data_IF_112907124224
#
_entry.id   IF_112907124224
#
_cell.length_a   1.000
_cell.length_b   1.000
_cell.length_c   1.000
_cell.angle_alpha   90.00
_cell.angle_beta   90.00
_cell.angle_gamma   90.00
#
_symmetry.space_group_name_H-M   'P 1'
#
loop_
_entity.id
_entity.type
_entity.pdbx_description
1 polymer ?
#
# COMPACT_ATOMS: atom_id res chain seq x y z
N UNK A 1 7.06 -5.75 -32.09
CA UNK A 1 7.94 -5.85 -31.17
C UNK A 1 7.07 -5.06 -29.97
N UNK A 2 7.16 -6.01 -28.78
CA UNK A 2 6.81 -5.55 -27.43
C UNK A 2 7.67 -5.07 -26.37
N UNK A 3 8.19 -3.94 -25.84
CA UNK A 3 8.77 -3.60 -25.00
C UNK A 3 7.18 -3.65 -23.88
N UNK A 4 8.16 -5.04 -23.00
CA UNK A 4 7.82 -5.82 -21.60
C UNK A 4 8.31 -4.11 -20.73
N UNK A 5 7.78 -3.33 -20.24
CA UNK A 5 7.80 -2.22 -19.24
C UNK A 5 7.81 -2.79 -17.65
N UNK A 6 9.23 -3.31 -17.39
CA UNK A 6 9.70 -3.80 -16.10
C UNK A 6 9.21 -2.44 -15.18
N UNK A 7 7.68 -2.52 -14.59
CA UNK A 7 7.70 -2.26 -13.39
C UNK A 7 8.60 -2.25 -12.11
N UNK A 8 9.55 -1.07 -12.35
CA UNK A 8 10.51 -0.81 -11.01
C UNK A 8 9.90 -0.12 -10.29
N UNK A 9 9.10 -0.25 -9.14
CA UNK A 9 8.17 0.65 -7.87
C UNK A 9 10.12 0.84 -7.01
N UNK A 10 10.70 1.65 -7.57
CA UNK A 10 11.26 1.87 -6.34
C UNK A 10 10.56 2.54 -4.76
N UNK A 11 10.56 1.53 -4.56
CA UNK A 11 9.88 1.71 -3.04
C UNK A 11 11.07 2.50 -2.30
N UNK A 12 11.62 3.74 -2.51
CA UNK A 12 11.98 4.61 -1.26
C UNK A 12 11.50 4.99 -0.16
N UNK A 13 12.25 3.69 0.46
CA UNK A 13 11.50 3.72 1.57
C UNK A 13 11.42 5.18 2.56
N UNK A 14 10.63 6.29 2.53
CA UNK A 14 10.31 7.08 3.86
C UNK A 14 9.88 6.78 4.93
N UNK A 15 10.73 6.42 5.62
CA UNK A 15 10.15 6.55 7.19
C UNK A 15 9.41 7.48 7.78
N UNK A 16 8.21 7.07 8.13
CA UNK A 16 7.18 8.08 9.25
C UNK A 16 7.45 6.96 10.41
N UNK A 17 7.90 7.43 11.09
CA UNK A 17 7.99 6.76 12.66
C UNK A 17 6.95 7.18 12.91
N UNK A 18 6.22 5.69 12.86
CA UNK A 18 4.65 5.58 13.56
C UNK A 18 5.24 4.37 14.42
N UNK A 19 4.02 4.23 16.03
CA UNK A 19 4.38 3.18 16.88
C UNK A 19 3.45 2.05 16.05
N UNK A 20 2.83 1.78 14.83
CA UNK A 20 2.73 0.47 14.13
C UNK A 20 3.64 -0.18 13.77
N UNK A 21 3.18 -1.84 13.90
CA UNK A 21 4.29 -2.44 13.06
C UNK A 21 5.06 -1.82 11.48
N UNK A 22 6.25 -2.34 11.49
CA UNK A 22 6.96 -2.56 9.99
C UNK A 22 5.99 -2.50 9.06
N UNK A 23 5.30 -3.51 8.76
CA UNK A 23 4.23 -3.78 8.12
C UNK A 23 3.50 -3.12 7.59
N UNK A 24 2.72 -2.75 8.83
CA UNK A 24 1.77 -1.79 8.55
C UNK A 24 1.55 -0.11 8.15
N UNK A 25 2.97 0.01 8.33
CA UNK A 25 3.68 1.20 8.01
C UNK A 25 4.16 1.30 6.92
N UNK A 26 4.53 -0.07 6.21
CA UNK A 26 5.04 -0.29 4.56
C UNK A 26 3.60 -0.16 3.58
N UNK A 27 2.69 -0.73 4.40
CA UNK A 27 1.15 -0.84 3.81
C UNK A 27 1.04 0.59 3.72
N UNK A 28 1.02 1.83 4.68
CA UNK A 28 0.26 3.15 4.90
C UNK A 28 1.45 4.02 3.80
N UNK A 29 2.61 3.98 3.79
CA UNK A 29 3.38 4.38 2.96
C UNK A 29 3.06 4.25 1.32
N UNK A 30 2.74 3.22 0.75
CA UNK A 30 1.88 2.21 -0.38
C UNK A 30 1.32 2.94 -0.90
N UNK A 31 0.22 3.18 0.12
CA UNK A 31 -1.48 3.97 -0.27
C UNK A 31 -1.16 5.12 -0.62
N UNK A 32 -0.57 6.16 0.13
CA UNK A 32 0.53 7.16 -0.26
C UNK A 32 0.84 7.63 -1.20
N UNK A 33 1.84 7.03 -1.82
CA UNK A 33 2.32 6.69 -3.31
C UNK A 33 0.95 6.38 -4.39
N UNK A 34 0.11 5.63 -4.02
CA UNK A 34 -0.59 5.54 -4.82
C UNK A 34 -1.79 6.66 -5.30
N UNK A 35 -2.40 6.78 -4.15
CA UNK A 35 -2.95 8.48 -3.84
C UNK A 35 -2.61 9.36 -4.70
N UNK A 36 -1.06 9.29 -4.14
CA UNK A 36 -0.12 10.96 -5.16
C UNK A 36 -0.26 10.58 -6.53
N UNK A 37 0.00 9.44 -7.06
CA UNK A 37 -0.31 8.99 -8.30
C UNK A 37 -1.16 9.06 -8.95
N UNK A 38 -2.83 8.92 -8.12
CA UNK A 38 -4.13 8.99 -9.01
C UNK A 38 -4.15 10.27 -8.88
N UNK A 39 -3.44 11.27 -7.92
CA UNK A 39 -3.91 12.98 -7.99
C UNK A 39 -2.84 13.53 -9.70
N UNK A 40 -2.12 12.90 -9.58
CA UNK A 40 -0.88 13.08 -11.02
C UNK A 40 -1.63 12.60 -11.96
N UNK A 41 -2.85 11.19 -12.58
CA UNK A 41 -3.34 10.96 -13.43
C UNK A 41 -4.89 11.58 -13.57
N UNK A 42 -5.61 11.64 -13.01
CA UNK A 42 -6.86 12.05 -13.12
C UNK A 42 -7.23 13.13 -12.16
N UNK A 43 -8.08 14.03 -12.96
CA UNK A 43 -8.78 15.32 -12.34
C UNK A 43 -9.37 14.92 -10.95
N UNK A 44 -9.41 15.62 -9.56
CA UNK A 44 -9.38 15.67 -8.61
C UNK A 44 -10.81 15.35 -8.42
N UNK A 45 -11.71 15.63 -8.99
CA UNK A 45 -13.50 15.37 -9.27
C UNK A 45 -13.72 14.72 -10.34
N UNK A 46 -12.89 14.04 -10.89
CA UNK A 46 -13.60 12.83 -11.95
C UNK A 46 -13.51 11.56 -11.49
N UNK A 47 -14.28 10.69 -12.05
CA UNK A 47 -15.12 9.52 -11.67
C UNK A 47 -13.54 9.02 -11.64
N UNK A 48 -12.42 9.36 -13.01
CA UNK A 48 -11.71 8.57 -12.94
C UNK A 48 -10.63 8.39 -11.53
N UNK A 49 -10.70 9.64 -11.09
CA UNK A 49 -10.39 9.70 -9.92
C UNK A 49 -10.44 9.16 -8.48
N UNK A 50 -11.81 8.66 -8.66
CA UNK A 50 -12.68 7.92 -7.41
C UNK A 50 -12.02 6.60 -7.61
N UNK A 51 -11.93 5.81 -8.50
CA UNK A 51 -11.91 4.52 -9.03
C UNK A 51 -10.17 4.64 -8.60
N UNK A 52 -9.56 5.47 -8.93
CA UNK A 52 -8.38 5.23 -8.85
C UNK A 52 -7.50 5.01 -6.87
N UNK A 53 -8.66 5.50 -6.36
CA UNK A 53 -8.48 6.10 -4.73
C UNK A 53 -9.02 5.09 -4.33
N UNK A 54 -10.36 4.31 -4.68
CA UNK A 54 -10.49 3.52 -4.24
C UNK A 54 -9.72 1.94 -4.25
N UNK A 55 -8.64 1.80 -5.84
CA UNK A 55 -8.58 0.36 -5.93
C UNK A 55 -6.94 1.04 -4.47
N UNK A 56 -6.93 2.28 -4.54
CA UNK A 56 -5.33 2.57 -3.86
C UNK A 56 -5.29 1.87 -1.92
N UNK A 57 -7.27 2.28 -1.24
CA UNK A 57 -7.17 1.83 -0.62
C UNK A 57 -7.78 0.55 -0.54
N UNK A 58 -8.35 -0.01 -1.03
CA UNK A 58 -8.46 -1.48 -1.79
C UNK A 58 -7.35 -2.16 -1.24
N UNK A 59 -5.99 -2.05 -1.97
CA UNK A 59 -4.89 -2.43 -1.85
C UNK A 59 -4.22 -2.45 -0.70
N UNK A 60 -4.72 -1.03 0.04
CA UNK A 60 -4.00 -1.13 1.47
C UNK A 60 -4.75 -1.79 2.58
N UNK A 61 -6.43 -2.34 2.44
CA UNK A 61 -6.93 -2.89 3.31
C UNK A 61 -6.62 -4.20 3.28
N UNK A 62 -5.90 -4.79 2.02
CA UNK A 62 -5.57 -6.11 1.67
C UNK A 62 -4.27 -6.29 2.58
N UNK A 63 -3.24 -5.25 2.36
CA UNK A 63 -2.12 -5.59 2.30
C UNK A 63 -1.95 -5.30 4.70
N UNK A 64 -3.08 -4.61 4.62
CA UNK A 64 -3.10 -4.17 6.25
C UNK A 64 -3.70 -5.55 6.86
N UNK A 65 -4.46 -6.46 5.95
CA UNK A 65 -4.98 -7.71 6.82
C UNK A 65 -3.93 -8.78 6.87
N UNK A 66 -3.25 -8.95 5.29
CA UNK A 66 -2.55 -9.64 5.42
C UNK A 66 -1.16 -8.80 6.46
N UNK A 67 -0.80 -7.78 7.14
CA UNK A 67 -0.20 -7.63 8.29
C UNK A 67 -0.45 -7.71 9.95
N UNK A 68 -1.58 -8.13 9.67
CA UNK A 68 -2.54 -8.18 11.03
C UNK A 68 -2.36 -9.77 11.01
N UNK A 69 -2.37 -10.69 9.93
CA UNK A 69 -2.38 -12.31 9.95
C UNK A 69 -1.19 -12.42 10.36
N UNK A 70 -0.33 -11.88 9.70
CA UNK A 70 1.19 -12.01 10.06
C UNK A 70 1.57 -12.09 11.92
N UNK A 71 1.19 -10.96 12.33
CA UNK A 71 0.86 -10.54 13.97
C UNK A 71 0.21 -11.53 14.50
N UNK A 72 -0.66 -11.80 14.27
CA UNK A 72 -1.37 -13.07 14.79
C UNK A 72 -1.02 -14.32 15.09
N UNK A 73 -0.08 -15.05 13.96
CA UNK A 73 0.25 -16.07 13.69
C UNK A 73 1.45 -16.06 14.39
N UNK A 74 2.36 -15.13 14.56
CA UNK A 74 3.52 -14.82 15.76
C UNK A 74 3.48 -15.14 17.00
N UNK A 75 1.97 -14.14 17.21
CA UNK A 75 1.67 -14.40 18.82
C UNK A 75 1.50 -15.77 19.17
N UNK A 76 0.33 -16.43 18.35
CA UNK A 76 0.33 -17.84 18.19
C UNK A 76 1.39 -19.03 18.19
N UNK A 77 1.88 -18.75 17.52
CA UNK A 77 3.29 -19.46 17.76
C UNK A 77 4.21 -19.38 19.02
N UNK A 78 4.01 -18.12 19.90
CA UNK A 78 5.04 -17.89 20.62
C UNK A 78 4.28 -18.36 21.67
N UNK A 79 3.43 -19.53 22.05
CA UNK A 79 2.29 -19.40 23.25
C UNK A 79 2.91 -20.97 23.48
N UNK A 80 3.46 -21.93 22.36
CA UNK A 80 3.77 -23.25 22.30
C UNK A 80 5.40 -23.80 22.40
#
# INVERSE_FOLDING_TARGET
>A
MKPQISIIALLLAAGCSNTNSPELNQCAQQNYQCEQSCEQRANPQSLAMQVCSDQCIESFNQCKAQAEQLTQQSRNSSLY
#
